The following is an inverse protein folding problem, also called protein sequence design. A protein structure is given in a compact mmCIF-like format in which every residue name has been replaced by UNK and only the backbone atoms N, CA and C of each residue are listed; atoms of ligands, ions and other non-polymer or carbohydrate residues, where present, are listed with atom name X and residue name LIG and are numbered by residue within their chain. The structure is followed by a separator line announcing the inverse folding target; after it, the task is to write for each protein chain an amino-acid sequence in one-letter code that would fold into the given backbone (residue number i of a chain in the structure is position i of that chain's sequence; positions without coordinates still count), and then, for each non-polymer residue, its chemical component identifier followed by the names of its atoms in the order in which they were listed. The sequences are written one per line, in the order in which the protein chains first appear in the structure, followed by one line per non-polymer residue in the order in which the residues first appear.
data_IF_396312738473
#
_entry.id   IF_396312738473
#
_cell.length_a   1.000
_cell.length_b   1.000
_cell.length_c   1.000
_cell.angle_alpha   90.00
_cell.angle_beta   90.00
_cell.angle_gamma   90.00
#
_symmetry.space_group_name_H-M   'P 1'
#
loop_
_entity.id
_entity.type
_entity.pdbx_description
1 polymer ?
#
# COMPACT_ATOMS: atom_id res chain seq x y z
N UNK A 1 -15.10 -6.06 -46.12
CA UNK A 1 -15.13 -4.56 -45.95
C UNK A 1 -14.45 -4.84 -44.24
N UNK A 2 -13.42 -4.75 -44.52
CA UNK A 2 -12.91 -3.78 -43.74
C UNK A 2 -12.53 -3.22 -42.17
N UNK A 3 -11.60 -4.23 -41.62
CA UNK A 3 -10.50 -3.14 -41.00
C UNK A 3 -10.64 -2.80 -39.83
N UNK A 4 -10.21 -2.91 -38.02
CA UNK A 4 -8.71 -3.56 -38.38
C UNK A 4 -8.82 -2.88 -36.29
N UNK A 5 -7.88 -4.16 -35.74
CA UNK A 5 -7.80 -3.97 -34.53
C UNK A 5 -7.18 -2.81 -33.78
N UNK A 6 -7.73 -2.07 -32.73
CA UNK A 6 -6.99 -1.22 -32.06
C UNK A 6 -6.52 -2.05 -31.14
N UNK A 7 -5.23 -1.08 -30.55
CA UNK A 7 -4.24 -2.29 -29.62
C UNK A 7 -4.51 -1.50 -28.41
N UNK A 8 -4.34 -2.27 -27.40
CA UNK A 8 -3.10 -2.37 -25.69
C UNK A 8 -3.41 -0.83 -25.25
N UNK A 9 -4.42 -0.84 -24.08
CA UNK A 9 -3.77 -0.36 -22.99
C UNK A 9 -4.30 -1.40 -21.85
N UNK A 10 -2.64 -1.81 -21.36
CA UNK A 10 -3.04 -3.01 -20.17
C UNK A 10 -3.33 -2.21 -19.30
N UNK A 11 -4.24 -2.55 -18.32
CA UNK A 11 -4.65 -1.86 -17.07
C UNK A 11 -3.65 -3.23 -15.96
N UNK A 12 -2.21 -2.96 -16.10
CA UNK A 12 -0.86 -3.44 -15.48
C UNK A 12 -0.62 -2.03 -14.38
N UNK A 13 -0.71 -1.86 -13.52
CA UNK A 13 0.05 -1.35 -12.50
C UNK A 13 -0.77 -1.13 -11.17
N UNK A 14 -0.85 -1.90 -11.16
CA UNK A 14 -1.37 -2.28 -9.47
C UNK A 14 -1.09 -3.79 -9.20
N UNK A 15 -0.34 -4.84 -9.96
CA UNK A 15 0.27 -5.78 -9.67
C UNK A 15 1.42 -6.43 -10.08
N UNK A 16 2.38 -4.80 -10.02
CA UNK A 16 4.30 -5.17 -10.19
C UNK A 16 4.61 -4.90 -9.43
N UNK A 17 4.54 -4.24 -7.66
CA UNK A 17 4.74 -3.80 -6.64
C UNK A 17 5.43 -5.26 -6.02
N UNK A 18 4.99 -6.42 -6.00
CA UNK A 18 4.83 -7.57 -5.14
C UNK A 18 6.39 -8.41 -5.49
N UNK A 19 7.22 -8.65 -7.04
CA UNK A 19 8.25 -9.18 -7.44
C UNK A 19 9.12 -8.52 -7.48
N UNK A 20 9.49 -7.41 -6.93
CA UNK A 20 11.01 -7.25 -6.39
C UNK A 20 11.51 -6.90 -5.17
N UNK A 21 11.12 -7.64 -4.18
CA UNK A 21 11.84 -7.65 -3.09
C UNK A 21 13.33 -8.19 -2.81
N UNK A 22 14.38 -7.45 -2.62
CA UNK A 22 15.52 -8.37 -2.39
C UNK A 22 15.69 -9.94 -2.00
N UNK A 23 16.30 -10.91 -2.44
CA UNK A 23 16.26 -12.53 -1.67
C UNK A 23 17.24 -11.85 -0.46
N UNK A 24 16.38 -11.63 0.89
CA UNK A 24 17.17 -11.25 2.55
C UNK A 24 17.98 -13.08 2.54
N UNK A 25 19.24 -12.51 2.42
CA UNK A 25 20.20 -13.86 2.15
C UNK A 25 20.13 -14.24 3.80
N UNK A 26 19.40 -13.70 5.02
CA UNK A 26 19.58 -14.04 6.52
C UNK A 26 18.94 -15.33 7.10
N UNK A 27 18.78 -15.75 6.48
CA UNK A 27 18.04 -17.73 7.14
C UNK A 27 18.92 -18.92 6.81
N UNK A 28 19.75 -19.15 6.49
CA UNK A 28 20.41 -20.52 5.94
C UNK A 28 21.15 -21.18 6.93
N UNK A 29 21.32 -20.93 7.94
CA UNK A 29 22.11 -21.46 9.39
C UNK A 29 21.69 -21.89 10.38
N UNK A 30 20.31 -22.40 10.55
CA UNK A 30 19.14 -22.59 11.32
C UNK A 30 18.59 -23.56 11.07
N UNK A 31 18.32 -23.69 9.65
CA UNK A 31 17.50 -25.71 9.12
C UNK A 31 18.47 -26.51 8.89
N UNK A 32 19.70 -26.85 9.00
CA UNK A 32 20.12 -27.59 8.33
C UNK A 32 20.05 -29.19 9.78
N UNK A 33 19.38 -29.27 10.92
CA UNK A 33 19.07 -29.94 12.13
C UNK A 33 17.85 -30.60 12.07
N UNK A 34 16.87 -30.32 10.99
CA UNK A 34 15.84 -30.99 10.73
C UNK A 34 16.13 -31.94 9.63
N UNK A 35 16.97 -33.23 9.07
CA UNK A 35 16.68 -34.20 8.43
C UNK A 35 15.70 -34.68 8.43
N UNK A 36 14.46 -34.89 7.38
CA UNK A 36 13.50 -35.93 7.44
C UNK A 36 13.64 -37.15 7.41
N UNK A 37 14.91 -37.58 7.40
CA UNK A 37 15.84 -38.89 7.56
C UNK A 37 15.20 -39.71 8.83
N UNK A 38 15.01 -41.04 8.38
CA UNK A 38 14.97 -41.83 9.76
C UNK A 38 15.98 -41.79 10.91
N UNK A 39 15.90 -41.90 12.03
CA UNK A 39 17.26 -42.11 13.39
C UNK A 39 18.10 -42.61 12.65
N UNK A 40 19.12 -41.97 12.21
CA UNK A 40 21.00 -42.52 11.86
C UNK A 40 20.63 -44.04 13.18
N UNK A 41 21.17 -45.16 12.35
CA UNK A 41 21.59 -46.29 12.66
C UNK A 41 22.25 -46.29 13.77
N UNK A 42 23.20 -45.26 14.19
CA UNK A 42 24.17 -45.35 15.38
C UNK A 42 23.28 -44.17 17.02
N UNK A 43 23.11 -43.36 16.43
CA UNK A 43 21.93 -43.05 17.55
C UNK A 43 20.75 -43.88 18.23
N UNK A 44 20.33 -44.46 16.82
CA UNK A 44 19.53 -45.54 17.52
C UNK A 44 19.84 -46.84 18.24
N UNK A 45 21.35 -46.93 17.48
CA UNK A 45 22.14 -48.44 18.88
C UNK A 45 22.84 -48.06 20.42
N UNK A 46 22.68 -46.34 20.16
CA UNK A 46 23.35 -46.01 21.58
C UNK A 46 21.86 -45.69 22.49
N UNK A 47 20.55 -44.97 21.60
CA UNK A 47 19.71 -45.36 22.33
C UNK A 47 18.86 -46.34 22.73
N UNK A 48 19.23 -47.41 22.17
CA UNK A 48 18.73 -49.21 22.09
C UNK A 48 19.60 -49.86 24.13
N UNK A 49 21.18 -49.26 23.53
CA UNK A 49 21.85 -49.61 24.54
C UNK A 49 21.54 -49.05 26.27
N UNK A 50 20.98 -47.51 26.27
CA UNK A 50 20.50 -46.79 27.57
C UNK A 50 19.33 -47.78 27.80
N UNK A 51 18.36 -48.69 27.14
CA UNK A 51 17.31 -48.65 27.64
C UNK A 51 17.09 -49.92 28.92
N UNK A 52 16.06 -49.86 29.85
CA UNK A 52 16.55 -51.08 31.04
C UNK A 52 16.08 -52.13 30.26
N UNK A 53 16.93 -53.24 31.13
CA UNK A 53 16.93 -54.81 30.33
C UNK A 53 15.21 -55.02 29.79
N UNK A 54 14.67 -54.99 31.06
CA UNK A 54 12.99 -55.05 30.71
C UNK A 54 12.37 -54.47 29.07
N UNK A 55 12.82 -53.15 29.14
CA UNK A 55 12.31 -52.83 28.02
C UNK A 55 13.04 -53.25 26.41
N UNK A 56 14.68 -53.67 26.75
CA UNK A 56 15.30 -54.57 25.68
C UNK A 56 14.48 -55.97 25.19
N UNK A 57 14.05 -56.25 26.26
CA UNK A 57 13.66 -57.92 26.51
C UNK A 57 12.28 -58.17 25.92
N UNK A 58 11.41 -57.06 26.01
CA UNK A 58 9.77 -57.11 25.58
C UNK A 58 10.35 -56.61 23.87
N UNK A 59 10.97 -55.53 23.35
CA UNK A 59 11.38 -54.93 22.06
C UNK A 59 11.80 -56.17 21.60
N UNK A 60 12.62 -57.37 21.61
CA UNK A 60 13.13 -58.87 21.32
C UNK A 60 11.79 -59.44 21.12
N UNK A 61 10.98 -59.68 21.93
CA UNK A 61 9.94 -60.77 22.35
C UNK A 61 8.93 -60.20 21.22
N UNK A 62 8.94 -58.85 20.96
CA UNK A 62 7.83 -58.50 19.85
C UNK A 62 8.45 -58.62 18.71
N UNK A 63 9.43 -58.47 18.74
CA UNK A 63 10.41 -58.47 17.30
C UNK A 63 10.27 -59.90 16.43
N UNK A 64 10.37 -61.28 17.29
CA UNK A 64 10.65 -62.39 17.14
C UNK A 64 9.09 -62.79 17.02
N UNK A 65 7.67 -61.67 17.55
CA UNK A 65 6.36 -62.58 17.09
C UNK A 65 6.25 -61.45 15.94
N UNK A 66 6.31 -60.20 15.44
CA UNK A 66 6.05 -59.77 14.12
C UNK A 66 7.51 -58.93 13.98
N UNK A 67 7.51 -59.16 12.74
CA UNK A 67 8.82 -58.83 11.46
C UNK A 67 7.91 -57.92 10.43
N UNK A 68 7.64 -56.75 10.68
CA UNK A 68 6.95 -55.75 9.87
C UNK A 68 7.34 -54.29 9.92
N UNK A 69 6.75 -53.73 8.78
CA UNK A 69 7.03 -51.98 8.81
C UNK A 69 7.27 -51.06 10.13
N UNK A 70 5.24 -51.71 10.34
CA UNK A 70 4.35 -51.21 11.80
C UNK A 70 5.88 -51.65 12.80
N UNK A 71 6.37 -52.47 13.47
CA UNK A 71 6.94 -52.48 14.42
C UNK A 71 8.08 -51.13 13.91
N UNK A 72 8.98 -51.10 12.91
CA UNK A 72 10.33 -50.12 12.19
C UNK A 72 9.49 -48.96 12.94
N UNK A 73 8.36 -48.44 12.35
CA UNK A 73 7.69 -47.32 12.82
C UNK A 73 7.33 -47.32 14.51
N UNK A 74 6.62 -48.00 15.41
CA UNK A 74 6.72 -47.87 16.36
C UNK A 74 8.07 -47.70 17.49
N UNK A 75 8.64 -48.17 17.18
CA UNK A 75 10.51 -47.96 17.69
C UNK A 75 11.34 -46.42 16.97
N UNK A 76 10.71 -46.23 15.90
CA UNK A 76 10.86 -44.68 15.82
C UNK A 76 10.40 -43.50 16.38
N UNK A 77 9.13 -44.29 16.49
CA UNK A 77 7.84 -43.33 17.38
C UNK A 77 8.48 -42.92 19.30
N UNK A 78 8.66 -44.31 19.29
CA UNK A 78 9.35 -44.04 20.90
C UNK A 78 11.04 -43.30 20.96
N UNK A 79 11.52 -43.75 19.92
CA UNK A 79 12.87 -42.69 19.81
C UNK A 79 12.70 -41.06 19.84
N UNK A 80 11.42 -41.10 18.76
CA UNK A 80 11.38 -39.62 18.53
C UNK A 80 10.25 -39.00 19.96
N UNK A 81 9.81 -39.31 20.31
CA UNK A 81 8.98 -38.58 21.87
C UNK A 81 9.79 -38.51 22.48
N UNK A 82 11.05 -39.70 22.94
CA UNK A 82 11.71 -39.19 24.36
C UNK A 82 12.68 -38.18 23.76
N UNK A 83 13.48 -38.17 22.64
CA UNK A 83 14.17 -36.75 22.23
C UNK A 83 13.12 -35.62 22.24
N UNK A 84 12.03 -35.37 21.58
CA UNK A 84 11.38 -34.59 21.64
C UNK A 84 11.11 -33.70 23.23
N UNK A 85 10.94 -34.89 23.93
CA UNK A 85 10.91 -34.40 25.45
C UNK A 85 11.91 -33.27 25.88
N UNK A 86 13.03 -34.26 25.98
CA UNK A 86 14.23 -33.62 26.25
C UNK A 86 14.66 -32.14 25.38
N UNK A 87 14.34 -32.00 24.57
CA UNK A 87 14.07 -30.94 23.40
C UNK A 87 13.57 -29.87 24.11
N UNK A 88 12.37 -30.47 24.65
CA UNK A 88 10.59 -29.42 24.80
C UNK A 88 11.47 -28.83 26.35
N UNK A 89 12.49 -29.34 27.32
CA UNK A 89 12.57 -28.82 28.44
C UNK A 89 13.42 -28.26 28.22
N UNK A 90 14.87 -28.32 27.52
CA UNK A 90 15.89 -27.05 27.17
C UNK A 90 15.22 -25.79 26.28
N UNK A 91 13.89 -26.11 25.39
CA UNK A 91 13.69 -25.00 25.10
C UNK A 91 12.82 -23.87 25.77
N UNK A 92 11.99 -24.93 26.53
CA UNK A 92 10.85 -24.30 27.43
C UNK A 92 11.64 -23.48 28.61
N UNK A 93 12.86 -23.49 29.10
CA UNK A 93 14.09 -22.42 29.92
C UNK A 93 14.63 -21.28 29.11
N UNK A 94 14.98 -21.53 27.61
CA UNK A 94 15.17 -20.46 26.72
C UNK A 94 14.26 -19.50 26.25
N UNK A 95 13.10 -20.19 25.98
CA UNK A 95 11.99 -19.15 25.87
C UNK A 95 11.62 -18.06 26.59
N UNK A 96 11.61 -18.06 28.25
CA UNK A 96 11.52 -16.93 29.11
C UNK A 96 11.89 -16.32 28.94
N UNK A 97 13.55 -16.68 28.19
CA UNK A 97 14.16 -15.25 28.26
C UNK A 97 14.68 -14.49 26.67
N UNK A 98 13.47 -15.02 26.19
CA UNK A 98 13.39 -14.77 24.29
C UNK A 98 12.59 -13.65 23.70
N UNK A 99 10.73 -13.88 24.39
CA UNK A 99 9.68 -13.41 23.92
C UNK A 99 9.78 -11.88 23.42
N UNK A 100 10.06 -11.82 25.17
CA UNK A 100 10.16 -10.42 25.62
C UNK A 100 11.05 -9.41 24.31
N UNK A 101 12.29 -9.81 24.23
CA UNK A 101 13.40 -9.53 23.12
C UNK A 101 13.05 -9.06 21.62
N UNK A 102 12.03 -10.39 21.48
CA UNK A 102 11.90 -10.74 19.55
C UNK A 102 10.93 -9.60 19.68
N UNK A 103 9.51 -8.87 20.76
CA UNK A 103 8.41 -8.16 20.35
C UNK A 103 9.33 -6.26 20.30
N UNK A 104 10.32 -6.27 21.72
CA UNK A 104 11.09 -5.12 21.87
C UNK A 104 11.59 -5.20 19.92
N UNK A 105 12.40 -5.65 19.48
CA UNK A 105 12.69 -6.12 18.16
C UNK A 105 12.31 -5.56 17.06
N UNK A 106 11.04 -6.46 17.30
CA UNK A 106 9.72 -6.26 16.36
C UNK A 106 9.04 -4.79 15.78
N UNK A 107 8.91 -4.45 17.51
CA UNK A 107 8.79 -2.99 17.69
C UNK A 107 9.76 -2.16 17.38
N UNK A 108 10.93 -1.87 17.64
CA UNK A 108 11.96 -0.97 16.58
C UNK A 108 11.82 -0.76 15.18
N UNK A 109 11.63 -2.72 14.46
CA UNK A 109 11.40 -1.99 13.69
C UNK A 109 9.97 -1.77 12.87
N UNK A 110 8.92 -1.94 13.32
CA UNK A 110 7.88 -1.42 12.84
C UNK A 110 7.92 -0.08 13.40
N UNK A 111 8.74 1.20 14.15
CA UNK A 111 8.84 2.39 14.07
C UNK A 111 9.10 2.67 12.92
N UNK A 112 10.65 2.20 12.56
CA UNK A 112 11.36 2.49 11.92
C UNK A 112 10.10 2.42 10.60
N UNK A 113 10.02 1.49 9.75
CA UNK A 113 9.19 1.24 8.86
C UNK A 113 8.18 2.64 8.90
N UNK A 114 7.03 2.84 9.69
CA UNK A 114 6.64 3.45 9.79
C UNK A 114 7.11 5.39 9.85
N UNK A 115 8.17 5.33 10.20
CA UNK A 115 9.29 6.46 10.51
C UNK A 115 9.01 6.98 8.40
N UNK A 116 9.90 5.85 8.24
CA UNK A 116 10.43 5.76 6.52
C UNK A 116 8.92 6.16 5.49
N UNK A 117 8.29 5.24 5.77
CA UNK A 117 6.72 5.28 4.89
C UNK A 117 5.88 6.78 5.42
N UNK A 118 6.08 7.20 6.53
CA UNK A 118 5.23 8.78 6.70
C UNK A 118 6.32 9.82 6.05
N UNK A 119 7.87 9.62 5.83
CA UNK A 119 8.70 10.76 5.34
C UNK A 119 8.54 10.54 3.88
N UNK A 120 8.01 9.30 2.88
CA UNK A 120 7.84 8.82 1.78
C UNK A 120 6.70 9.72 1.24
N UNK A 121 5.72 9.58 2.18
CA UNK A 121 4.33 10.08 2.10
C UNK A 121 3.99 11.80 2.06
N UNK A 122 5.10 12.61 2.39
CA UNK A 122 5.28 13.77 2.71
C UNK A 122 5.77 14.26 1.66
N UNK A 123 7.34 13.66 1.43
CA UNK A 123 7.94 14.04 -0.35
C UNK A 123 6.60 13.25 -1.03
N UNK A 124 6.02 12.81 -1.40
CA UNK A 124 5.21 12.54 -2.16
C UNK A 124 3.80 13.94 -2.35
N UNK A 125 3.48 13.89 -0.61
CA UNK A 125 2.47 15.40 -1.15
C UNK A 125 3.00 16.06 -1.30
N UNK A 126 4.18 16.32 -1.13
CA UNK A 126 5.11 18.02 -1.35
C UNK A 126 5.24 18.06 -2.91
N UNK A 127 5.35 17.05 -3.71
CA UNK A 127 5.42 16.52 -5.13
C UNK A 127 4.41 16.78 -5.85
N UNK A 128 3.19 16.55 -5.48
CA UNK A 128 2.11 16.14 -5.89
C UNK A 128 1.70 17.76 -6.10
N UNK A 129 1.77 18.26 -4.85
CA UNK A 129 0.93 20.38 -4.47
C UNK A 129 2.16 21.03 -5.27
N UNK A 130 3.35 20.51 -5.43
CA UNK A 130 4.10 21.25 -6.50
C UNK A 130 3.82 21.32 -8.15
N UNK A 131 2.94 20.09 -8.17
CA UNK A 131 2.44 19.71 -9.66
C UNK A 131 1.28 20.37 -9.86
N UNK A 132 0.37 20.25 -8.88
CA UNK A 132 -1.06 21.33 -8.55
C UNK A 132 -0.98 22.46 -8.87
N UNK A 133 0.26 23.21 -8.40
CA UNK A 133 0.52 24.45 -8.56
C UNK A 133 1.24 24.53 -9.89
N UNK A 134 1.56 24.13 -10.22
CA UNK A 134 2.54 24.13 -11.63
C UNK A 134 1.10 24.05 -12.69
N UNK A 135 0.58 23.29 -11.89
CA UNK A 135 -0.89 22.83 -13.25
C UNK A 135 -1.74 24.33 -13.03
N UNK A 136 -2.19 24.38 -11.99
CA UNK A 136 -2.86 26.03 -11.89
C UNK A 136 -2.10 26.74 -12.69
N UNK A 137 -0.93 27.32 -12.72
CA UNK A 137 -0.06 28.21 -13.34
C UNK A 137 -0.18 27.94 -15.24
N UNK A 138 0.24 27.04 -15.52
CA UNK A 138 0.17 26.73 -16.36
C UNK A 138 -1.92 26.84 -17.53
N UNK A 139 -2.26 26.58 -16.34
CA UNK A 139 -3.73 26.73 -17.05
C UNK A 139 -4.01 28.42 -16.82
N UNK A 140 -3.66 29.04 -15.61
CA UNK A 140 -3.64 30.35 -15.86
C UNK A 140 -3.10 31.58 -16.81
N UNK A 141 -1.90 30.48 -17.47
CA UNK A 141 -1.16 31.32 -18.34
C UNK A 141 -2.12 31.16 -19.75
N UNK A 142 -2.39 30.15 -19.88
CA UNK A 142 -3.63 29.80 -20.92
C UNK A 142 -4.93 30.53 -21.29
N UNK A 143 -5.36 30.80 -19.83
CA UNK A 143 -6.56 31.42 -19.94
C UNK A 143 -6.17 33.01 -20.47
N UNK A 144 -4.84 33.57 -19.80
CA UNK A 144 -4.73 34.48 -19.93
C UNK A 144 -4.30 34.94 -21.69
N UNK A 145 -4.22 34.07 -22.22
CA UNK A 145 -4.15 33.93 -23.71
C UNK A 145 -5.34 34.04 -24.37
N UNK A 146 -6.22 33.58 -23.43
CA UNK A 146 -7.90 33.32 -24.24
C UNK A 146 -8.57 34.16 -23.72
N UNK A 147 -8.59 35.22 -22.89
CA UNK A 147 -9.01 36.40 -22.25
C UNK A 147 -10.29 36.71 -23.20
N UNK A 148 -10.30 36.92 -24.05
CA UNK A 148 -11.62 37.49 -24.61
C UNK A 148 -12.14 36.00 -25.66
N UNK A 149 -12.12 34.90 -25.56
CA UNK A 149 -12.57 33.79 -25.49
C UNK A 149 -13.53 33.61 -24.44
N UNK A 150 -13.00 33.71 -23.56
CA UNK A 150 -13.29 32.89 -22.36
C UNK A 150 -14.52 34.18 -21.83
N UNK A 151 -14.29 35.66 -22.23
CA UNK A 151 -15.77 36.31 -21.67
C UNK A 151 -16.64 36.08 -22.94
N UNK A 152 -16.56 35.50 -24.33
CA UNK A 152 -17.30 35.11 -25.11
C UNK A 152 -18.16 34.23 -24.44
N UNK A 153 -17.36 33.18 -23.74
CA UNK A 153 -18.10 31.78 -23.09
C UNK A 153 -18.73 32.35 -22.24
N UNK A 154 -18.44 33.00 -21.28
CA UNK A 154 -19.51 33.22 -19.81
C UNK A 154 -20.44 34.34 -20.27
N UNK A 155 -20.43 35.48 -21.43
CA UNK A 155 -21.29 35.98 -21.86
C UNK A 155 -22.68 34.96 -22.29
N UNK A 156 -21.79 33.86 -23.21
CA UNK A 156 -22.70 32.77 -24.06
C UNK A 156 -23.43 31.77 -22.74
N UNK A 157 -22.74 31.28 -21.52
CA UNK A 157 -23.26 30.53 -20.24
C UNK A 157 -24.72 31.46 -19.87
N UNK A 158 -24.50 33.08 -19.28
CA UNK A 158 -25.30 33.91 -18.84
C UNK A 158 -26.55 33.27 -19.53
N UNK A 159 -26.59 33.56 -21.32
CA UNK A 159 -27.46 33.38 -22.25
C UNK A 159 -28.66 32.50 -21.49
N UNK A 160 -28.05 30.78 -21.49
CA UNK A 160 -28.93 30.09 -21.60
C UNK A 160 -29.47 29.48 -20.49
N UNK A 161 -29.53 30.85 -19.57
CA UNK A 161 -30.91 30.44 -17.96
C UNK A 161 -30.50 29.62 -17.48
N UNK A 162 -29.81 28.72 -17.56
CA UNK A 162 -29.41 27.48 -16.70
C UNK A 162 -28.72 27.61 -15.69
N UNK A 163 -28.89 27.02 -14.46
CA UNK A 163 -27.90 26.89 -12.95
C UNK A 163 -26.91 26.02 -13.20
N UNK A 164 -26.47 25.16 -14.25
CA UNK A 164 -25.38 24.89 -14.04
C UNK A 164 -24.63 25.55 -14.89
N UNK A 165 -24.90 26.35 -15.93
CA UNK A 165 -24.20 27.31 -16.82
C UNK A 165 -23.74 28.52 -15.88
N UNK A 166 -24.70 28.95 -15.09
CA UNK A 166 -23.96 30.13 -14.30
C UNK A 166 -23.41 29.57 -13.28
N UNK A 167 -23.29 28.11 -12.99
CA UNK A 167 -22.11 28.48 -11.98
C UNK A 167 -20.59 27.93 -12.56
N UNK A 168 -20.96 27.53 -13.87
CA UNK A 168 -19.43 27.45 -15.02
C UNK A 168 -19.06 29.19 -15.24
N UNK A 169 -20.38 30.08 -15.41
CA UNK A 169 -20.09 31.25 -15.35
C UNK A 169 -18.99 31.75 -14.56
N UNK A 170 -19.51 31.76 -13.33
CA UNK A 170 -19.46 32.60 -12.16
C UNK A 170 -17.53 31.79 -11.88
N UNK A 171 -17.42 30.47 -12.05
CA UNK A 171 -16.30 29.91 -12.25
C UNK A 171 -15.00 30.55 -12.90
N UNK A 172 -15.70 30.53 -14.39
CA UNK A 172 -14.96 31.25 -15.43
C UNK A 172 -14.22 32.81 -15.10
N UNK A 173 -15.17 33.65 -14.44
CA UNK A 173 -15.36 35.00 -13.65
C UNK A 173 -14.18 34.91 -12.25
N UNK A 174 -13.92 34.05 -11.56
CA UNK A 174 -13.04 33.27 -10.33
C UNK A 174 -11.90 33.12 -11.03
N UNK A 175 -11.70 32.59 -11.99
CA UNK A 175 -10.62 32.53 -12.70
C UNK A 175 -9.59 33.40 -13.71
N UNK A 176 -10.35 34.29 -14.23
CA UNK A 176 -10.21 35.61 -14.64
C UNK A 176 -9.72 36.56 -13.84
N UNK A 177 -10.19 36.48 -12.28
CA UNK A 177 -10.72 37.58 -11.48
C UNK A 177 -9.01 37.13 -11.05
N UNK A 178 -8.51 36.02 -10.51
CA UNK A 178 -7.26 35.47 -9.99
C UNK A 178 -6.20 35.71 -11.27
N UNK A 179 -6.67 35.51 -12.27
CA UNK A 179 -5.49 36.25 -13.61
C UNK A 179 -5.09 37.61 -12.88
N UNK A 180 -5.86 38.49 -12.99
CA UNK A 180 -6.11 40.06 -13.07
C UNK A 180 -5.36 40.61 -11.57
N UNK A 181 -5.48 39.50 -10.55
CA UNK A 181 -4.49 39.82 -9.03
C UNK A 181 -3.00 39.53 -9.66
N UNK A 182 -3.14 38.41 -10.14
CA UNK A 182 -1.43 38.07 -10.57
C UNK A 182 -0.77 38.94 -11.04
N UNK A 183 -1.67 39.41 -12.10
CA UNK A 183 -0.95 40.68 -12.98
C UNK A 183 -1.22 41.99 -12.43
N UNK A 184 -1.55 42.55 -11.55
CA UNK A 184 -1.80 43.78 -10.76
C UNK A 184 -2.69 44.65 -11.04
N UNK A 185 -3.47 44.09 -12.09
CA UNK A 185 -4.37 44.35 -12.90
C UNK A 185 -6.33 44.82 -12.93
N UNK A 186 -6.07 44.24 -11.80
CA UNK A 186 -7.33 44.30 -10.81
C UNK A 186 -8.03 45.70 -10.88
N UNK A 187 -8.05 46.44 -11.02
CA UNK A 187 -8.86 48.05 -11.11
C UNK A 187 -9.77 47.92 -13.22
N UNK A 188 -8.77 47.40 -13.54
CA UNK A 188 -9.94 47.34 -15.41
C UNK A 188 -10.56 46.14 -15.25
N UNK A 189 -9.86 44.88 -14.50
CA UNK A 189 -10.91 43.99 -14.60
C UNK A 189 -12.19 43.75 -13.78
N UNK A 190 -12.53 44.68 -12.94
CA UNK A 190 -14.02 45.61 -11.97
C UNK A 190 -14.77 45.56 -12.72
N UNK A 191 -14.26 46.55 -13.84
CA UNK A 191 -15.05 47.14 -15.01
C UNK A 191 -16.00 46.74 -15.84
N UNK A 192 -15.80 45.35 -16.01
CA UNK A 192 -16.04 43.55 -16.55
C UNK A 192 -17.27 43.62 -16.09
N UNK A 193 -16.88 42.43 -14.72
CA UNK A 193 -18.41 42.07 -14.15
C UNK A 193 -18.87 42.96 -13.72
N UNK A 194 -18.87 44.47 -13.74
CA UNK A 194 -19.69 45.45 -12.89
C UNK A 194 -20.61 45.83 -13.78
N UNK A 195 -20.22 45.62 -15.31
CA UNK A 195 -21.20 45.53 -15.98
C UNK A 195 -21.77 44.76 -16.71
N UNK A 196 -21.31 43.19 -16.27
CA UNK A 196 -22.32 41.85 -16.65
C UNK A 196 -23.70 42.07 -15.39
N UNK A 197 -23.70 42.42 -14.08
CA UNK A 197 -24.00 43.37 -12.79
C UNK A 197 -25.17 43.63 -13.33
N UNK A 198 -25.13 44.93 -14.13
CA UNK A 198 -25.70 45.86 -14.75
C UNK A 198 -26.74 44.96 -15.47
N UNK A 199 -26.06 44.44 -16.76
CA UNK A 199 -27.04 43.92 -18.27
C UNK A 199 -27.92 42.38 -17.47
N UNK A 200 -27.40 41.72 -15.97
CA UNK A 200 -28.04 40.82 -16.02
C UNK A 200 -29.20 40.61 -14.63
N UNK A 201 -29.04 41.98 -13.70
CA UNK A 201 -29.53 42.64 -13.12
C UNK A 201 -30.80 41.89 -12.52
N UNK A 202 -31.91 41.46 -13.68
CA UNK A 202 -32.87 40.79 -13.37
C UNK A 202 -33.04 39.56 -12.87
N UNK A 203 -31.81 39.08 -13.10
CA UNK A 203 -31.57 37.41 -12.96
C UNK A 203 -30.99 37.06 -11.51
N UNK A 204 -31.95 37.47 -10.15
CA UNK A 204 -31.09 37.54 -9.13
C UNK A 204 -30.32 36.02 -8.71
N UNK A 205 -30.90 34.95 -9.42
CA UNK A 205 -30.10 33.22 -8.72
C UNK A 205 -28.54 33.63 -9.40
N UNK A 206 -28.15 34.25 -10.43
CA UNK A 206 -27.05 34.42 -10.94
C UNK A 206 -26.45 35.88 -10.10
N UNK A 207 -26.65 36.85 -9.61
CA UNK A 207 -26.11 37.80 -8.39
C UNK A 207 -25.76 37.27 -7.32
N UNK A 208 -26.91 36.41 -6.78
CA UNK A 208 -26.56 35.35 -5.38
C UNK A 208 -25.59 35.02 -5.72
N UNK A 209 -25.20 34.13 -6.78
CA UNK A 209 -23.81 33.13 -7.01
C UNK A 209 -22.68 34.10 -7.05
N UNK A 210 -22.57 35.61 -7.74
CA UNK A 210 -21.47 36.09 -8.00
C UNK A 210 -21.26 36.56 -6.69
N UNK A 211 -22.38 36.89 -5.95
CA UNK A 211 -22.05 37.83 -4.43
C UNK A 211 -21.78 36.63 -3.75
N UNK A 212 -21.77 35.27 -3.57
CA UNK A 212 -20.90 34.84 -2.64
C UNK A 212 -19.10 34.21 -3.44
N UNK A 213 -19.33 34.26 -4.63
CA UNK A 213 -17.90 34.33 -5.15
C UNK A 213 -16.82 35.49 -4.95
N UNK A 214 -17.29 36.65 -4.09
CA UNK A 214 -16.90 38.09 -3.75
C UNK A 214 -16.37 38.66 -5.26
N UNK A 215 -16.94 38.38 -6.04
CA UNK A 215 -17.19 39.07 -7.52
C UNK A 215 -18.27 40.06 -7.80
#
# INVERSE_FOLDING_TARGET
MQAGPIKAIQNITLLHCIENLPPYQFARDRLQNRSPAGPRRGELSTWIRGLPEKDKNELLITAAVDLGERRRNDLVRRFRRRNLQQTSDVLAASERRKAGDLLAAAHVRAKERARLLNEQRTAEAAKRRAEDLANRERYLDQLGRRQLEIWKQVAAHVQTRQPKDYDRAVSLLTDLHDLSVRRSQTAGFLTSPEKIRQVHAAKESFLSRLAKANL
#
